data_IF_332091570117
#
_entry.id   IF_332091570117
#
_cell.length_a   1.000
_cell.length_b   1.000
_cell.length_c   1.000
_cell.angle_alpha   90.00
_cell.angle_beta   90.00
_cell.angle_gamma   90.00
#
_symmetry.space_group_name_H-M   'P 1'
#
loop_
_entity.id
_entity.type
_entity.pdbx_description
1 polymer ?
#
# COMPACT_ATOMS: atom_id res chain seq x y z
N UNK A 1 -14.40 5.50 -21.60
CA UNK A 1 -15.76 5.29 -20.25
C UNK A 1 -15.56 4.56 -19.03
N UNK A 2 -15.45 3.41 -19.16
CA UNK A 2 -15.70 2.09 -18.11
C UNK A 2 -14.41 2.25 -17.26
N UNK A 3 -12.96 2.64 -17.98
CA UNK A 3 -12.02 2.76 -17.07
C UNK A 3 -11.97 3.84 -16.39
N UNK A 4 -12.27 5.19 -16.66
CA UNK A 4 -12.79 6.38 -15.83
C UNK A 4 -14.10 5.98 -14.63
N UNK A 5 -14.78 5.27 -14.68
CA UNK A 5 -15.71 5.01 -13.59
C UNK A 5 -15.18 4.58 -12.62
N UNK A 6 -14.51 3.16 -12.77
CA UNK A 6 -13.77 2.34 -11.89
C UNK A 6 -12.35 3.74 -10.97
N UNK A 7 -11.88 4.64 -11.75
CA UNK A 7 -10.96 5.22 -10.80
C UNK A 7 -11.79 6.03 -9.63
N UNK A 8 -13.13 6.76 -10.86
CA UNK A 8 -13.81 6.88 -9.88
C UNK A 8 -14.24 6.94 -7.97
N UNK A 9 -14.75 5.50 -8.70
CA UNK A 9 -15.05 4.56 -7.33
C UNK A 9 -13.69 4.36 -6.32
N UNK A 10 -12.29 4.11 -6.96
CA UNK A 10 -11.53 4.04 -6.24
C UNK A 10 -10.96 4.88 -5.60
N UNK A 11 -11.11 5.93 -6.17
CA UNK A 11 -10.67 7.58 -5.58
C UNK A 11 -11.64 7.92 -4.32
N UNK A 12 -12.78 7.68 -4.76
CA UNK A 12 -13.70 7.57 -4.10
C UNK A 12 -13.56 7.08 -2.34
N UNK A 13 -13.14 5.97 -2.93
CA UNK A 13 -12.76 4.68 -1.77
C UNK A 13 -11.55 5.18 -0.85
N UNK A 14 -10.52 5.58 -1.65
CA UNK A 14 -9.53 6.05 -0.87
C UNK A 14 -9.28 7.32 -0.01
N UNK A 15 -10.77 8.44 -0.53
CA UNK A 15 -11.10 9.37 0.27
C UNK A 15 -11.77 9.21 1.58
N UNK A 16 -12.70 8.49 1.13
CA UNK A 16 -13.24 7.84 2.69
C UNK A 16 -12.72 6.84 3.70
N UNK A 17 -11.07 6.40 2.77
CA UNK A 17 -10.51 5.17 3.81
C UNK A 17 -9.69 6.62 4.66
N UNK A 18 -9.63 7.99 4.36
CA UNK A 18 -8.57 9.31 5.08
C UNK A 18 -9.21 9.70 6.31
N UNK A 19 -10.69 9.61 6.18
CA UNK A 19 -11.47 9.64 7.73
C UNK A 19 -11.67 8.61 8.42
N UNK A 20 -11.43 9.02 9.67
CA UNK A 20 -11.37 8.25 10.99
C UNK A 20 -11.99 7.23 10.97
N UNK A 21 -13.71 7.59 10.54
CA UNK A 21 -14.94 6.76 10.83
C UNK A 21 -15.23 5.77 10.00
N UNK A 22 -14.23 4.91 9.51
CA UNK A 22 -13.75 3.65 8.82
C UNK A 22 -15.44 2.70 8.82
N UNK A 23 -16.15 2.60 9.91
CA UNK A 23 -17.46 1.62 10.02
C UNK A 23 -18.05 2.80 9.39
N UNK A 24 -18.21 3.81 8.62
CA UNK A 24 -19.14 4.28 7.89
C UNK A 24 -19.03 4.05 6.27
N UNK A 25 -18.01 3.11 5.69
CA UNK A 25 -17.77 2.51 4.54
C UNK A 25 -18.63 1.48 4.23
N UNK A 26 -19.45 1.91 3.37
CA UNK A 26 -20.70 1.13 2.93
C UNK A 26 -20.53 1.12 1.43
N UNK A 27 -21.35 0.46 0.73
CA UNK A 27 -21.45 0.09 -0.66
C UNK A 27 -22.28 1.34 -1.10
N UNK A 28 -23.73 1.50 -0.36
CA UNK A 28 -24.17 2.85 -0.70
C UNK A 28 -23.48 3.81 -0.54
N UNK A 29 -22.76 4.38 0.37
CA UNK A 29 -22.09 5.52 0.88
C UNK A 29 -21.18 5.98 -0.64
N UNK A 30 -20.53 4.57 -0.66
CA UNK A 30 -19.33 4.93 -1.65
C UNK A 30 -19.93 5.15 -3.21
N UNK A 31 -20.93 4.34 -3.57
CA UNK A 31 -22.12 5.00 -4.56
C UNK A 31 -22.29 6.18 -4.71
N UNK A 32 -22.89 6.68 -3.88
CA UNK A 32 -23.29 8.20 -3.48
C UNK A 32 -22.23 9.16 -3.50
N UNK A 33 -21.23 8.86 -3.20
CA UNK A 33 -19.14 9.70 -3.09
C UNK A 33 -18.93 9.61 -4.78
N UNK A 34 -19.36 8.35 -4.68
CA UNK A 34 -18.92 8.41 -6.69
C UNK A 34 -19.86 8.66 -7.77
N UNK A 35 -21.12 9.12 -7.09
CA UNK A 35 -22.31 9.70 -8.48
C UNK A 35 -22.81 8.85 -9.26
N UNK A 36 -22.91 7.57 -8.34
CA UNK A 36 -23.97 6.57 -8.98
C UNK A 36 -24.36 5.86 -8.16
N UNK A 37 -25.27 5.14 -8.77
CA UNK A 37 -26.17 3.82 -7.80
C UNK A 37 -25.55 2.99 -7.54
N UNK A 38 -25.73 2.15 -6.17
CA UNK A 38 -25.45 0.70 -6.22
C UNK A 38 -24.92 -0.26 -6.95
N UNK A 39 -26.10 -0.40 -7.35
CA UNK A 39 -26.22 -1.62 -8.60
C UNK A 39 -25.53 -1.17 -9.94
N UNK A 40 -25.50 0.18 -10.21
CA UNK A 40 -24.01 0.67 -10.66
C UNK A 40 -22.51 0.36 -10.35
N UNK A 41 -22.54 0.81 -8.83
CA UNK A 41 -21.00 0.08 -8.78
C UNK A 41 -20.65 -1.31 -8.58
N UNK A 42 -22.04 -2.46 -8.29
CA UNK A 42 -21.68 -4.09 -8.38
C UNK A 42 -21.61 -3.93 -9.89
N UNK A 43 -21.85 -3.34 -10.99
CA UNK A 43 -21.64 -3.97 -12.45
C UNK A 43 -19.73 -3.64 -12.60
N UNK A 44 -19.47 -2.83 -11.69
CA UNK A 44 -17.65 -2.52 -12.06
C UNK A 44 -17.22 -3.32 -10.72
N UNK A 45 -17.72 -3.92 -9.38
CA UNK A 45 -16.88 -4.32 -8.81
C UNK A 45 -17.80 -5.27 -8.55
N UNK A 46 -17.55 -6.89 -7.92
CA UNK A 46 -18.57 -7.41 -7.94
C UNK A 46 -18.66 -7.78 -5.69
N UNK A 47 -17.81 -6.91 -5.28
CA UNK A 47 -17.98 -7.13 -4.00
C UNK A 47 -17.38 -5.53 -3.19
N UNK A 48 -17.69 -5.49 -2.47
CA UNK A 48 -16.70 -4.31 -1.35
C UNK A 48 -15.38 -4.62 -1.36
N UNK A 49 -15.13 -5.98 -1.30
CA UNK A 49 -13.63 -6.83 -0.82
C UNK A 49 -12.95 -6.34 -2.37
N UNK A 50 -13.58 -6.38 -3.50
CA UNK A 50 -12.88 -6.19 -5.08
C UNK A 50 -12.51 -4.46 -5.24
N UNK A 51 -13.57 -4.08 -4.33
CA UNK A 51 -13.09 -2.31 -4.37
C UNK A 51 -11.74 -2.43 -3.72
N UNK A 52 -12.08 -2.96 -2.47
CA UNK A 52 -10.05 -2.71 -1.69
C UNK A 52 -9.40 -3.41 -2.34
N UNK A 53 -9.35 -4.62 -2.73
CA UNK A 53 -8.16 -5.46 -3.46
C UNK A 53 -7.97 -4.06 -4.26
N UNK A 54 -8.73 -3.70 -5.73
CA UNK A 54 -7.99 -3.09 -6.50
C UNK A 54 -7.39 -1.66 -6.86
N UNK A 55 -7.74 -1.43 -5.27
CA UNK A 55 -7.22 0.02 -4.58
C UNK A 55 -5.88 -0.13 -4.03
N UNK A 56 -6.07 -1.19 -3.32
CA UNK A 56 -4.57 -2.14 -2.81
C UNK A 56 -3.53 -2.19 -4.11
N UNK A 57 -3.74 -2.95 -5.04
CA UNK A 57 -3.29 -3.20 -6.48
C UNK A 57 -2.45 -2.19 -6.97
N UNK A 58 -3.63 -1.22 -6.86
CA UNK A 58 -2.96 -0.05 -7.69
C UNK A 58 -1.89 0.65 -6.78
N UNK A 59 -1.96 0.99 -5.12
CA UNK A 59 -0.64 1.31 -4.97
C UNK A 59 0.40 0.64 -4.99
N UNK A 60 0.11 -1.12 -4.57
CA UNK A 60 1.42 -2.17 -5.09
C UNK A 60 2.06 -1.70 -5.70
N UNK A 61 1.40 -1.96 -7.08
CA UNK A 61 2.19 -1.84 -8.64
C UNK A 61 3.13 -0.65 -8.53
N UNK A 62 2.31 0.85 -8.32
CA UNK A 62 3.16 2.20 -8.15
C UNK A 62 4.31 2.25 -7.31
N UNK A 63 4.41 1.41 -6.24
CA UNK A 63 5.80 1.48 -5.06
C UNK A 63 6.67 0.26 -5.92
N UNK A 64 6.13 -0.77 -6.24
CA UNK A 64 7.05 -1.81 -6.89
C UNK A 64 7.67 -1.82 -8.03
N UNK A 65 6.92 -0.86 -8.94
CA UNK A 65 7.54 -0.15 -10.31
C UNK A 65 8.51 0.80 -9.99
N UNK A 66 8.43 1.63 -8.96
CA UNK A 66 9.44 2.42 -8.43
C UNK A 66 10.90 1.59 -7.96
N UNK A 67 10.60 0.40 -7.02
CA UNK A 67 11.45 -0.27 -6.38
C UNK A 67 12.52 -1.14 -7.37
N UNK A 68 11.42 -1.42 -8.97
CA UNK A 68 12.17 -2.13 -9.72
C UNK A 68 13.21 -1.10 -10.63
N UNK A 69 12.79 0.29 -10.88
CA UNK A 69 13.44 0.95 -11.47
C UNK A 69 14.73 1.19 -10.21
N UNK A 70 14.65 1.19 -9.34
CA UNK A 70 15.85 1.75 -8.46
C UNK A 70 16.51 0.36 -8.32
N UNK A 71 16.75 -1.06 -8.24
CA UNK A 71 17.43 -1.83 -8.25
C UNK A 71 18.18 -1.76 -9.61
N UNK A 72 17.59 -1.42 -11.20
CA UNK A 72 18.47 -1.06 -12.49
C UNK A 72 19.18 -0.02 -12.32
N UNK A 73 19.48 1.12 -11.31
CA UNK A 73 19.93 2.04 -11.31
C UNK A 73 21.67 1.95 -10.80
N UNK A 74 22.30 2.53 -11.06
CA UNK A 74 24.05 2.75 -10.99
C UNK A 74 24.17 2.75 -9.37
N UNK A 75 23.44 3.82 -9.06
CA UNK A 75 23.70 3.65 -7.45
C UNK A 75 24.07 2.96 -6.44
N UNK A 76 24.82 3.24 -5.59
CA UNK A 76 25.24 2.48 -4.48
C UNK A 76 23.71 2.04 -3.56
N UNK A 77 24.19 0.37 -2.98
CA UNK A 77 22.93 -0.14 -2.55
C UNK A 77 22.62 0.46 -1.62
N UNK A 78 23.27 1.01 -0.58
CA UNK A 78 22.90 2.14 0.51
C UNK A 78 21.97 3.13 -0.29
N UNK A 79 22.58 3.95 -1.23
CA UNK A 79 21.29 5.18 -1.81
C UNK A 79 19.82 4.62 -2.91
N UNK A 80 19.87 3.10 -2.90
CA UNK A 80 19.24 2.68 -3.56
C UNK A 80 18.33 2.42 -2.61
N UNK A 81 18.77 1.64 -1.48
CA UNK A 81 17.93 1.15 0.06
C UNK A 81 17.27 2.64 0.50
N UNK A 82 18.03 3.83 0.91
CA UNK A 82 17.67 5.07 1.23
C UNK A 82 16.48 5.54 0.47
N UNK A 83 16.88 5.34 -0.97
CA UNK A 83 15.48 6.29 -1.79
C UNK A 83 14.23 5.39 -1.88
N UNK A 84 14.51 4.06 -1.57
CA UNK A 84 12.89 3.25 -1.60
C UNK A 84 12.70 3.24 -0.35
N UNK A 85 13.03 3.59 0.88
CA UNK A 85 12.85 3.92 1.91
C UNK A 85 11.47 4.73 1.72
N UNK A 86 12.38 6.33 1.23
CA UNK A 86 11.58 7.78 1.65
C UNK A 86 10.93 7.72 0.70
N UNK A 87 11.11 7.30 -0.45
CA UNK A 87 9.74 6.86 -1.70
C UNK A 87 8.56 6.20 -0.91
N UNK A 88 8.78 5.00 -0.55
CA UNK A 88 7.95 4.41 0.34
C UNK A 88 7.06 5.25 1.12
N UNK A 89 8.01 5.99 2.60
CA UNK A 89 7.40 7.16 3.68
C UNK A 89 6.74 7.89 2.76
N UNK A 90 7.33 8.66 1.82
CA UNK A 90 6.22 9.88 1.26
C UNK A 90 5.33 8.94 0.48
N UNK A 91 5.21 7.97 -0.29
CA UNK A 91 4.21 8.07 -0.94
C UNK A 91 2.76 7.41 -0.09
N UNK A 92 3.11 6.41 1.31
CA UNK A 92 1.81 6.37 2.53
C UNK A 92 1.83 7.38 2.91
N UNK A 93 2.33 8.80 3.32
CA UNK A 93 1.58 10.31 3.57
C UNK A 93 1.22 10.22 2.64
N UNK A 94 1.22 10.58 1.59
CA UNK A 94 0.39 11.00 0.34
C UNK A 94 -0.58 10.53 0.47
N UNK A 95 -0.64 9.37 0.37
CA UNK A 95 -1.77 8.47 0.32
C UNK A 95 -2.48 7.81 1.91
N UNK A 96 -3.13 8.49 2.70
CA UNK A 96 -3.59 8.09 3.84
C UNK A 96 -4.09 6.91 3.76
N UNK A 97 -5.46 6.74 3.24
CA UNK A 97 -6.06 5.78 2.69
C UNK A 97 -5.44 4.08 2.94
N UNK A 98 -3.80 4.13 1.88
CA UNK A 98 -3.24 3.53 1.60
C UNK A 98 -2.88 3.01 2.78
N UNK A 99 -2.34 4.20 3.38
CA UNK A 99 -1.30 3.87 4.72
C UNK A 99 -2.30 2.89 6.22
N UNK A 100 -3.53 3.34 5.71
CA UNK A 100 -4.56 2.77 6.65
C UNK A 100 -4.88 1.24 6.47
N UNK A 101 -4.58 1.33 4.91
CA UNK A 101 -4.78 -0.45 4.75
C UNK A 101 -3.46 -0.99 4.52
N UNK A 102 -2.36 -0.57 4.80
CA UNK A 102 -1.04 -1.18 5.09
C UNK A 102 -1.26 -1.36 6.72
N UNK A 103 -1.74 -0.50 7.52
CA UNK A 103 -1.86 -1.13 9.31
C UNK A 103 -3.36 -2.19 9.83
N UNK A 104 -4.00 -2.44 8.75
CA UNK A 104 -5.17 -3.31 8.70
C UNK A 104 -6.11 -2.96 9.16
N UNK A 105 -6.06 -1.39 10.25
CA UNK A 105 -7.11 -0.65 10.83
C UNK A 105 -8.45 -0.56 10.01
N UNK A 106 -8.05 -0.33 8.61
CA UNK A 106 -9.61 -0.09 7.99
C UNK A 106 -9.93 -1.58 7.14
N UNK A 107 -9.66 -2.61 7.58
CA UNK A 107 -10.04 -3.77 7.27
C UNK A 107 -10.73 -4.74 8.47
N UNK A 108 -12.29 -5.24 7.75
CA UNK A 108 -12.42 -5.94 8.70
C UNK A 108 -12.62 -7.46 8.65
N UNK A 109 -12.99 -8.41 9.40
CA UNK A 109 -12.97 -9.89 8.97
C UNK A 109 -13.72 -10.59 7.51
N UNK A 110 -14.22 -9.16 7.12
CA UNK A 110 -14.55 -9.50 5.80
C UNK A 110 -13.42 -8.89 4.67
N UNK A 111 -12.80 -8.64 4.79
CA UNK A 111 -11.74 -8.30 4.16
C UNK A 111 -10.09 -8.97 4.26
N UNK A 112 -10.19 -10.67 4.60
CA UNK A 112 -8.93 -11.33 5.42
C UNK A 112 -8.33 -11.22 3.77
N UNK A 113 -8.73 -11.48 2.69
CA UNK A 113 -7.60 -11.75 1.72
C UNK A 113 -7.02 -10.35 1.10
N UNK A 114 -7.88 -8.93 1.68
CA UNK A 114 -6.95 -7.72 1.50
C UNK A 114 -5.69 -7.45 2.49
N UNK A 115 -6.03 -8.23 3.91
CA UNK A 115 -4.97 -8.46 4.99
C UNK A 115 -3.90 -9.46 4.39
N UNK A 116 -4.09 -10.94 4.04
CA UNK A 116 -3.16 -11.73 2.64
C UNK A 116 -2.58 -10.66 2.34
N UNK A 117 -3.06 -9.81 1.23
CA UNK A 117 -2.45 -8.72 0.12
C UNK A 117 -1.04 -7.84 1.11
N UNK A 118 -1.62 -7.42 1.96
CA UNK A 118 -0.67 -6.74 3.13
C UNK A 118 0.33 -7.42 3.80
N UNK A 119 0.56 -8.82 3.79
CA UNK A 119 1.39 -9.54 3.90
C UNK A 119 2.69 -9.97 3.19
N UNK A 120 1.91 -10.27 1.92
CA UNK A 120 2.71 -10.41 0.97
C UNK A 120 3.38 -9.18 0.35
N UNK A 121 2.94 -8.04 0.55
CA UNK A 121 3.18 -6.99 0.30
C UNK A 121 4.86 -6.54 1.08
N UNK A 122 4.65 -6.98 2.27
CA UNK A 122 5.61 -6.39 3.07
C UNK A 122 7.21 -7.27 2.79
N UNK A 123 6.14 -9.03 2.46
CA UNK A 123 7.35 -9.87 2.60
C UNK A 123 8.20 -9.43 0.94
N UNK A 124 6.91 -9.05 0.05
CA UNK A 124 7.71 -9.05 -1.51
C UNK A 124 9.06 -7.58 -0.91
N UNK A 125 8.52 -6.54 -0.41
CA UNK A 125 9.26 -5.33 0.07
C UNK A 125 10.98 -5.44 0.48
N UNK A 126 10.65 -6.70 1.78
CA UNK A 126 12.00 -6.85 2.14
C UNK A 126 12.41 -7.66 1.46
N UNK A 127 12.37 -8.49 0.43
CA UNK A 127 12.55 -9.51 -0.43
C UNK A 127 14.00 -8.11 -1.54
N UNK A 128 13.42 -6.87 -1.70
CA UNK A 128 13.50 -6.16 -2.77
C UNK A 128 14.73 -5.70 -2.29
N UNK A 129 14.79 -5.13 -0.72
CA UNK A 129 15.42 -4.40 0.29
C UNK A 129 16.82 -5.22 -0.10
N UNK A 130 16.48 -6.68 0.43
CA UNK A 130 17.46 -8.15 1.05
C UNK A 130 18.47 -8.12 -0.88
N UNK A 131 17.37 -8.10 -2.37
CA UNK A 131 18.42 -8.28 -2.99
C UNK A 131 19.33 -7.00 -3.45
N UNK A 132 18.64 -5.77 -2.75
CA UNK A 132 19.80 -4.55 -3.36
C UNK A 132 20.82 -4.80 -2.08
N UNK A 133 20.41 -5.23 -0.89
CA UNK A 133 21.59 -5.00 0.13
C UNK A 133 22.73 -6.24 -0.25
N UNK A 134 22.38 -6.91 -0.64
CA UNK A 134 23.26 -8.00 -1.41
C UNK A 134 23.97 -7.44 -2.34
N UNK A 135 23.66 -6.62 -2.76
CA UNK A 135 24.83 -6.04 -3.78
C UNK A 135 26.22 -5.32 -3.26
N UNK A 136 26.62 -4.88 -1.72
CA UNK A 136 27.06 -4.28 -1.46
C UNK A 136 27.30 -5.02 0.07
N UNK A 137 27.12 -6.40 -0.01
CA UNK A 137 27.08 -7.01 1.59
C UNK A 137 28.63 -7.05 2.14
N UNK A 138 29.50 -6.91 1.85
CA UNK A 138 30.88 -6.78 2.36
C UNK A 138 30.97 -5.39 3.31
N UNK A 139 30.15 -4.15 2.92
CA UNK A 139 30.10 -3.16 3.80
C UNK A 139 28.80 -3.34 4.54
N UNK A 140 28.15 -4.35 4.47
CA UNK A 140 27.76 -3.95 6.07
C UNK A 140 27.77 -4.73 6.84
N UNK A 141 27.17 -4.01 8.34
CA UNK A 141 27.86 -4.51 9.72
C UNK A 141 26.64 -5.41 10.08
N UNK A 142 25.63 -6.03 9.43
CA UNK A 142 24.57 -7.36 9.87
C UNK A 142 24.13 -8.01 8.21
N UNK A 143 23.60 -9.16 8.12
CA UNK A 143 23.61 -9.68 6.91
C UNK A 143 22.68 -9.55 6.17
N UNK A 144 22.54 -8.84 5.21
CA UNK A 144 21.60 -8.15 4.37
C UNK A 144 20.15 -8.78 4.68
N UNK A 145 19.53 -9.93 4.89
CA UNK A 145 18.13 -10.04 5.36
C UNK A 145 17.86 -9.76 6.68
N UNK A 146 18.78 -9.75 8.01
CA UNK A 146 18.34 -8.85 8.84
C UNK A 146 18.43 -7.21 8.49
N UNK A 147 19.03 -6.37 7.83
CA UNK A 147 18.73 -5.21 7.46
C UNK A 147 17.93 -4.96 6.86
N UNK A 148 17.51 -5.87 5.95
CA UNK A 148 15.90 -5.87 5.26
C UNK A 148 14.65 -5.71 5.83
N UNK A 149 14.63 -6.56 6.61
CA UNK A 149 13.79 -6.63 7.73
C UNK A 149 13.60 -6.02 8.87
N UNK A 150 14.91 -5.55 9.52
CA UNK A 150 14.98 -4.47 10.59
C UNK A 150 14.11 -3.28 9.37
N UNK A 151 14.46 -2.94 8.27
CA UNK A 151 14.03 -1.34 7.59
C UNK A 151 12.51 -1.77 7.64
N UNK A 152 11.91 -2.95 7.24
CA UNK A 152 10.47 -3.36 7.12
C UNK A 152 9.77 -3.10 8.21
N UNK A 153 10.56 -4.06 9.37
CA UNK A 153 9.59 -3.22 11.09
C UNK A 153 9.37 -2.29 11.02
N UNK A 154 10.61 -1.52 11.12
CA UNK A 154 10.37 0.20 11.09
C UNK A 154 9.29 1.19 10.55
N UNK A 155 9.06 0.58 9.11
CA UNK A 155 8.15 1.13 8.57
C UNK A 155 6.82 0.56 8.44
N UNK A 156 6.88 -0.76 9.10
CA UNK A 156 5.32 -1.27 9.82
C UNK A 156 4.55 -0.25 10.99
N UNK A 157 5.92 -0.28 11.83
CA UNK A 157 6.01 0.68 12.98
C UNK A 157 5.70 2.27 12.56
N UNK A 158 6.37 2.55 11.90
CA UNK A 158 5.89 3.87 11.70
C UNK A 158 5.05 4.51 10.92
N UNK A 159 4.12 3.27 10.05
CA UNK A 159 3.04 3.58 9.56
C UNK A 159 1.78 3.30 10.51
N UNK A 160 1.91 2.19 11.49
CA UNK A 160 1.34 2.15 12.54
C UNK A 160 0.70 3.26 13.38
N UNK A 161 2.34 3.84 13.89
CA UNK A 161 1.82 5.13 14.82
C UNK A 161 1.40 6.40 13.88
N UNK A 162 2.04 6.38 12.47
CA UNK A 162 1.55 7.40 11.96
C UNK A 162 -0.23 8.02 11.95
N UNK A 163 -0.82 6.46 11.38
CA UNK A 163 -1.95 6.98 11.56
C UNK A 163 -3.05 6.73 12.94
N UNK A 164 -2.03 6.10 14.27
CA UNK A 164 -2.91 6.27 15.52
C UNK A 164 -2.30 8.02 15.46
N UNK A 165 -1.39 8.28 15.02
CA UNK A 165 -1.41 10.38 15.84
C UNK A 165 -2.16 11.14 14.98
N UNK A 166 -2.70 10.51 13.86
CA UNK A 166 -3.95 11.29 13.14
C UNK A 166 -5.21 11.10 13.17
#
# INVERSE_FOLDING_TARGET
MKKDRKNIILQSLASMLEDRNLSKITTALLAEKSGITEAALYRHFPSKRSIYAELFSFCDDAIFAKCNELKKNKMSAKDKTKNAFVFFMMFVEKNKGFARLLSREALSTNEQNVSDNVNQFYERFELILRQILKEDAENLTTQPGISAQLIVTAIEGNISRYIRSK
#
